data_IF_079815044624
#
_entry.id   IF_079815044624
#
_cell.length_a   1.000
_cell.length_b   1.000
_cell.length_c   1.000
_cell.angle_alpha   90.00
_cell.angle_beta   90.00
_cell.angle_gamma   90.00
#
_symmetry.space_group_name_H-M   'P 1'
#
loop_
_entity.id
_entity.type
_entity.pdbx_description
1 polymer ?
#
# COMPACT_ATOMS: atom_id res chain seq x y z
N UNK A 1 -35.38 -16.32 52.57
CA UNK A 1 -35.45 -15.35 51.40
C UNK A 1 -34.60 -15.59 50.00
N UNK A 2 -34.77 -15.49 49.37
CA UNK A 2 -33.82 -16.06 48.01
C UNK A 2 -33.00 -14.35 47.54
N UNK A 3 -31.61 -14.85 47.22
CA UNK A 3 -31.54 -14.08 46.35
C UNK A 3 -30.32 -14.93 45.41
N UNK A 4 -30.72 -14.76 44.02
CA UNK A 4 -29.40 -15.23 42.92
C UNK A 4 -28.51 -14.37 43.13
N UNK A 5 -27.63 -14.60 42.91
CA UNK A 5 -26.34 -13.77 41.37
C UNK A 5 -25.68 -15.25 41.19
N UNK A 6 -26.07 -14.81 39.75
CA UNK A 6 -26.02 -16.11 38.53
C UNK A 6 -24.43 -16.27 38.40
N UNK A 7 -23.60 -17.35 38.12
CA UNK A 7 -22.39 -18.08 37.63
C UNK A 7 -21.96 -17.35 35.97
N UNK A 8 -21.32 -16.31 35.69
CA UNK A 8 -20.81 -16.17 34.82
C UNK A 8 -19.90 -16.82 34.23
N UNK A 9 -20.23 -18.25 33.44
CA UNK A 9 -19.35 -18.44 32.41
C UNK A 9 -19.88 -17.98 31.08
N UNK A 10 -18.78 -17.04 30.62
CA UNK A 10 -18.61 -16.51 29.18
C UNK A 10 -17.55 -15.54 29.00
N UNK A 11 -16.51 -15.88 28.57
CA UNK A 11 -15.65 -15.47 27.45
C UNK A 11 -14.53 -16.06 27.02
N UNK A 12 -13.83 -17.19 26.53
CA UNK A 12 -12.95 -17.36 25.92
C UNK A 12 -13.04 -16.56 24.71
N UNK A 13 -11.83 -15.60 24.65
CA UNK A 13 -11.38 -14.62 23.36
C UNK A 13 -11.55 -13.55 23.41
N UNK A 14 -10.58 -12.89 23.82
CA UNK A 14 -9.84 -11.12 23.78
C UNK A 14 -8.90 -10.78 24.23
N UNK A 15 -7.68 -11.89 24.39
CA UNK A 15 -6.40 -11.54 25.42
C UNK A 15 -5.00 -11.12 24.51
N UNK A 16 -5.44 -10.84 23.42
CA UNK A 16 -4.45 -10.31 22.56
C UNK A 16 -4.83 -8.61 22.44
N UNK A 17 -3.95 -7.72 22.41
CA UNK A 17 -3.64 -6.49 22.67
C UNK A 17 -3.94 -6.10 24.19
N UNK A 18 -3.29 -4.83 24.41
CA UNK A 18 -2.50 -4.46 25.51
C UNK A 18 -1.96 -5.40 27.36
N UNK A 19 -0.78 -5.71 26.42
CA UNK A 19 0.16 -6.04 27.66
C UNK A 19 1.35 -4.91 27.26
N UNK A 20 1.22 -3.93 27.77
CA UNK A 20 2.31 -2.91 28.60
C UNK A 20 3.31 -3.27 29.44
N UNK A 21 4.29 -3.21 28.95
CA UNK A 21 5.36 -3.76 29.79
C UNK A 21 5.68 -2.85 31.65
N UNK A 22 4.65 -3.58 32.14
CA UNK A 22 4.50 -3.44 33.82
C UNK A 22 4.96 -4.50 34.69
N UNK A 23 6.41 -4.52 33.61
CA UNK A 23 7.59 -5.89 34.65
C UNK A 23 7.91 -5.06 35.80
N UNK A 24 6.64 -5.68 37.12
CA UNK A 24 7.19 -5.63 38.31
C UNK A 24 8.27 -6.09 38.73
N UNK A 25 9.37 -5.43 38.49
CA UNK A 25 11.09 -6.28 39.65
C UNK A 25 11.29 -6.31 38.27
N UNK A 26 11.76 -7.96 38.60
CA UNK A 26 13.08 -8.64 38.02
C UNK A 26 12.32 -8.58 36.22
N UNK A 27 13.37 -8.56 34.91
CA UNK A 27 12.28 -8.84 33.90
C UNK A 27 13.04 -10.31 33.20
N UNK A 28 11.98 -10.95 32.74
CA UNK A 28 11.44 -12.67 32.75
C UNK A 28 12.02 -12.94 31.41
N UNK A 29 11.74 -14.25 31.28
CA UNK A 29 11.95 -14.89 29.83
C UNK A 29 10.60 -14.44 28.98
N UNK A 30 9.75 -14.43 29.17
CA UNK A 30 8.79 -13.93 28.68
C UNK A 30 8.69 -12.70 27.85
N UNK A 31 9.23 -11.77 28.85
CA UNK A 31 9.48 -10.42 28.51
C UNK A 31 10.15 -10.29 27.45
N UNK A 32 11.33 -10.83 27.52
CA UNK A 32 11.81 -11.39 26.56
C UNK A 32 11.92 -11.99 25.32
N UNK A 33 10.62 -12.57 25.37
CA UNK A 33 9.88 -13.18 23.79
C UNK A 33 9.48 -12.11 23.75
N UNK A 34 8.61 -11.40 24.64
CA UNK A 34 7.43 -10.34 23.95
C UNK A 34 8.43 -9.39 23.17
N UNK A 35 9.17 -9.38 23.68
CA UNK A 35 10.00 -8.05 22.83
C UNK A 35 10.76 -8.75 21.39
N UNK A 36 11.07 -9.53 21.53
CA UNK A 36 11.20 -10.42 20.16
C UNK A 36 10.33 -10.46 19.32
N UNK A 37 9.03 -10.89 19.46
CA UNK A 37 8.09 -10.79 18.66
C UNK A 37 7.58 -9.64 18.77
N UNK A 38 7.57 -8.79 19.22
CA UNK A 38 7.52 -7.00 18.81
C UNK A 38 8.48 -7.05 17.94
N UNK A 39 9.23 -7.27 18.01
CA UNK A 39 10.50 -6.76 16.94
C UNK A 39 10.23 -7.26 15.40
N UNK A 40 9.17 -8.36 15.43
CA UNK A 40 8.67 -8.23 13.88
C UNK A 40 8.09 -7.46 13.38
N UNK A 41 7.03 -7.23 13.93
CA UNK A 41 6.17 -5.64 13.85
C UNK A 41 6.93 -5.01 12.94
N UNK A 42 8.19 -4.33 13.65
CA UNK A 42 9.17 -2.63 13.74
C UNK A 42 10.11 -3.61 12.65
N UNK A 43 10.09 -3.39 11.40
CA UNK A 43 11.01 -3.79 10.50
C UNK A 43 11.93 -2.83 10.33
N UNK A 44 11.80 -1.01 10.64
CA UNK A 44 12.64 -0.19 9.91
C UNK A 44 13.78 0.21 11.00
N UNK A 45 13.35 -0.87 12.24
CA UNK A 45 14.11 -0.24 13.41
C UNK A 45 15.56 -0.86 13.31
N UNK A 46 16.28 0.04 13.27
CA UNK A 46 18.15 -0.83 13.25
C UNK A 46 19.08 -0.73 14.83
N UNK A 47 19.99 -1.67 15.00
CA UNK A 47 20.91 -0.82 15.77
C UNK A 47 21.34 0.44 16.30
N UNK A 48 21.06 1.23 15.16
CA UNK A 48 21.54 2.85 15.21
C UNK A 48 20.02 3.50 15.46
N UNK A 49 18.82 3.13 15.98
CA UNK A 49 17.92 3.33 15.91
C UNK A 49 17.92 3.87 17.31
N UNK A 50 16.97 5.47 17.29
CA UNK A 50 17.17 6.15 18.92
C UNK A 50 16.90 5.65 19.87
N UNK A 51 17.37 5.94 21.18
CA UNK A 51 16.81 5.39 22.50
C UNK A 51 15.75 5.44 22.69
N UNK A 52 15.05 6.37 22.56
CA UNK A 52 13.56 6.78 22.66
C UNK A 52 12.42 5.78 22.28
N UNK A 53 12.96 5.13 21.45
CA UNK A 53 12.20 3.73 20.51
C UNK A 53 12.26 2.52 21.67
N UNK A 54 13.18 2.75 22.79
CA UNK A 54 13.13 1.44 23.69
C UNK A 54 12.02 1.65 24.67
N UNK A 55 10.94 0.46 24.89
CA UNK A 55 10.40 0.76 26.07
C UNK A 55 11.35 0.90 27.29
N UNK A 56 9.76 1.79 28.14
CA UNK A 56 10.02 2.50 29.30
C UNK A 56 11.46 3.43 29.57
N UNK A 57 11.45 3.60 28.00
CA UNK A 57 12.65 4.92 28.18
C UNK A 57 11.68 6.32 27.83
N UNK A 58 11.29 7.37 29.09
CA UNK A 58 10.65 8.10 29.50
C UNK A 58 11.68 9.16 28.68
N UNK A 59 11.27 10.38 28.91
CA UNK A 59 11.84 11.40 29.06
C UNK A 59 12.89 12.16 29.70
N UNK A 60 12.81 11.73 30.97
CA UNK A 60 13.86 12.02 32.04
C UNK A 60 15.05 11.05 31.69
N UNK A 61 14.90 9.53 31.34
CA UNK A 61 15.51 8.72 31.09
C UNK A 61 16.38 8.68 29.98
N UNK A 62 15.68 9.13 28.51
CA UNK A 62 16.35 9.16 27.76
C UNK A 62 17.27 10.50 27.32
N UNK A 63 16.50 11.87 28.41
CA UNK A 63 17.42 13.05 28.54
C UNK A 63 19.15 12.72 29.39
N UNK A 64 18.87 11.76 29.89
CA UNK A 64 20.33 11.33 30.92
C UNK A 64 21.06 10.04 30.22
N UNK A 65 20.55 9.68 29.17
CA UNK A 65 21.73 8.56 28.50
C UNK A 65 21.86 10.08 27.43
N UNK A 66 21.31 10.87 26.79
CA UNK A 66 22.00 11.85 26.07
C UNK A 66 22.92 12.49 26.24
N UNK A 67 22.68 12.91 27.92
CA UNK A 67 23.74 13.71 28.76
C UNK A 67 25.11 12.77 28.92
N UNK A 68 25.00 11.62 29.22
CA UNK A 68 26.52 10.58 28.76
C UNK A 68 26.94 10.41 27.28
N UNK A 69 26.48 10.80 26.15
CA UNK A 69 26.42 10.72 25.26
C UNK A 69 25.98 9.44 24.29
N UNK A 70 24.87 8.99 25.15
CA UNK A 70 23.56 7.49 24.24
C UNK A 70 22.70 8.15 23.87
N UNK A 71 23.19 7.21 22.68
CA UNK A 71 21.37 8.11 21.39
C UNK A 71 21.65 7.23 20.31
N UNK A 72 22.20 5.71 20.76
CA UNK A 72 21.59 5.03 20.07
C UNK A 72 21.30 3.43 21.05
N UNK A 73 20.58 2.77 20.40
CA UNK A 73 20.17 1.28 20.89
C UNK A 73 21.66 0.47 21.13
N UNK A 74 22.02 0.42 20.26
CA UNK A 74 23.43 -0.41 20.21
C UNK A 74 24.79 0.23 21.87
N UNK A 75 24.54 1.64 21.81
CA UNK A 75 25.30 1.51 22.77
C UNK A 75 25.10 1.61 24.27
N UNK A 76 22.90 1.55 24.46
CA UNK A 76 22.76 1.65 25.54
C UNK A 76 22.77 -0.39 25.58
N UNK A 77 22.98 -0.90 24.56
CA UNK A 77 23.15 -2.83 24.72
C UNK A 77 24.82 -2.49 25.64
N UNK A 78 25.94 -2.12 25.10
CA UNK A 78 26.84 -1.98 25.53
C UNK A 78 27.35 -0.68 26.78
N UNK A 79 26.30 -0.68 27.65
CA UNK A 79 26.74 -0.45 29.07
C UNK A 79 26.75 -0.99 29.77
N UNK A 80 27.93 -0.80 31.15
CA UNK A 80 27.85 -1.98 31.92
C UNK A 80 27.16 -1.78 33.40
N UNK A 81 27.03 -3.03 33.93
CA UNK A 81 25.68 -2.83 35.51
C UNK A 81 26.33 -1.81 35.96
N UNK A 82 27.39 -1.30 36.56
CA UNK A 82 27.69 0.00 37.10
C UNK A 82 27.48 0.93 36.40
N UNK A 83 27.44 1.41 35.10
CA UNK A 83 26.85 2.36 34.80
C UNK A 83 25.25 2.54 34.81
N UNK A 84 24.44 1.62 34.64
CA UNK A 84 22.90 1.33 34.72
C UNK A 84 22.79 1.52 35.89
N UNK A 85 23.18 0.96 37.30
CA UNK A 85 23.40 1.42 38.55
C UNK A 85 23.23 3.14 39.21
N UNK A 86 24.35 3.46 38.57
CA UNK A 86 24.24 5.20 38.44
C UNK A 86 23.18 5.67 38.02
N UNK A 87 22.59 5.42 36.69
CA UNK A 87 21.76 6.09 36.26
C UNK A 87 20.79 5.78 36.78
N UNK A 88 20.08 4.61 37.42
CA UNK A 88 18.82 4.49 38.22
C UNK A 88 19.10 4.70 39.65
N UNK A 89 20.15 4.82 40.52
CA UNK A 89 19.99 5.15 41.45
C UNK A 89 20.21 6.44 42.32
N UNK A 90 21.65 7.56 41.10
CA UNK A 90 22.03 8.66 41.49
C UNK A 90 21.38 9.87 40.21
N UNK A 91 20.88 9.16 39.10
CA UNK A 91 20.22 10.11 38.53
C UNK A 91 18.96 10.06 38.36
N UNK A 92 18.38 8.97 39.13
CA UNK A 92 16.84 8.83 39.38
C UNK A 92 16.12 7.83 38.40
N UNK A 93 16.91 7.51 37.13
CA UNK A 93 16.23 6.87 35.94
C UNK A 93 15.61 5.33 36.35
N UNK A 94 14.44 5.52 36.92
CA UNK A 94 13.54 4.52 37.40
C UNK A 94 13.25 3.30 36.80
N UNK A 95 13.37 3.45 35.48
CA UNK A 95 13.47 1.83 34.53
C UNK A 95 14.24 1.47 33.65
N UNK A 96 15.11 2.30 34.09
CA UNK A 96 16.94 2.10 33.40
C UNK A 96 17.54 0.00 33.12
N UNK A 97 16.62 0.02 34.29
CA UNK A 97 17.14 -1.78 34.46
C UNK A 97 16.13 -2.53 32.69
N UNK A 98 15.18 -1.88 33.01
CA UNK A 98 13.89 -2.42 32.09
C UNK A 98 14.72 -2.27 30.73
N UNK A 99 15.41 -1.03 30.09
CA UNK A 99 15.63 -0.23 29.42
C UNK A 99 17.05 -0.74 28.79
N UNK A 100 17.42 -1.32 29.56
CA UNK A 100 19.04 -2.16 29.39
C UNK A 100 18.97 -3.16 29.40
N UNK A 101 17.68 -4.03 29.99
CA UNK A 101 17.81 -5.69 29.51
C UNK A 101 17.08 -5.62 28.16
N UNK A 102 15.90 -4.76 28.05
CA UNK A 102 15.47 -4.41 26.50
C UNK A 102 16.51 -4.48 25.69
N UNK A 103 16.93 -3.19 25.36
CA UNK A 103 18.50 -3.20 24.30
C UNK A 103 19.36 -4.53 23.98
N UNK A 104 19.38 -5.17 25.24
CA UNK A 104 19.95 -6.53 25.70
C UNK A 104 20.00 -7.77 24.89
N UNK A 105 18.64 -7.52 24.91
CA UNK A 105 17.59 -8.98 24.76
C UNK A 105 17.38 -8.52 22.76
N UNK A 106 17.33 -7.24 21.90
CA UNK A 106 17.21 -6.60 20.76
C UNK A 106 18.14 -6.82 19.75
N UNK A 107 19.49 -6.59 20.89
CA UNK A 107 20.18 -6.07 19.97
C UNK A 107 21.25 -6.97 18.75
N UNK A 108 20.79 -8.50 19.05
CA UNK A 108 21.55 -9.43 18.71
C UNK A 108 20.77 -9.73 17.12
N UNK A 109 19.69 -9.59 17.29
CA UNK A 109 18.38 -9.84 16.15
C UNK A 109 18.59 -8.56 15.03
N UNK A 110 18.83 -7.11 15.52
CA UNK A 110 18.72 -6.01 14.80
C UNK A 110 20.35 -5.78 14.32
N UNK A 111 21.77 -6.20 14.99
CA UNK A 111 22.64 -6.45 14.13
C UNK A 111 22.67 -7.97 12.92
N UNK A 112 21.79 -8.85 13.42
CA UNK A 112 22.08 -9.96 12.09
C UNK A 112 20.95 -9.25 10.96
N UNK A 113 19.78 -8.04 11.37
CA UNK A 113 18.99 -7.54 10.30
C UNK A 113 20.06 -6.78 9.27
N UNK A 114 20.99 -5.84 10.51
CA UNK A 114 22.33 -5.09 9.79
C UNK A 114 23.26 -5.65 8.61
N UNK A 115 23.78 -6.52 9.22
CA UNK A 115 24.65 -7.12 8.55
C UNK A 115 23.99 -8.08 7.10
N UNK A 116 23.04 -8.66 7.91
CA UNK A 116 22.66 -9.48 6.35
C UNK A 116 21.21 -9.51 5.76
N UNK A 117 20.53 -8.08 5.74
CA UNK A 117 18.88 -8.24 5.74
C UNK A 117 18.16 -9.12 6.32
N UNK A 118 18.75 -9.65 7.58
CA UNK A 118 17.27 -10.44 7.99
C UNK A 118 17.23 -11.75 7.21
N UNK A 119 16.96 -12.89 8.07
CA UNK A 119 17.07 -14.48 7.66
C UNK A 119 15.36 -14.58 7.52
N UNK A 120 14.57 -13.72 7.57
CA UNK A 120 13.02 -14.05 6.61
C UNK A 120 13.10 -12.89 5.52
N UNK A 121 13.69 -12.45 5.16
CA UNK A 121 13.64 -11.11 4.08
C UNK A 121 14.00 -11.66 2.89
N UNK A 122 14.47 -12.99 2.89
CA UNK A 122 15.22 -13.35 1.55
C UNK A 122 14.04 -14.24 1.04
N UNK A 123 13.28 -14.85 1.67
CA UNK A 123 12.29 -16.29 1.47
C UNK A 123 10.98 -15.41 1.22
N UNK A 124 10.24 -14.90 2.15
CA UNK A 124 8.96 -14.58 2.10
C UNK A 124 8.50 -13.75 1.19
N UNK A 125 9.55 -12.81 1.08
CA UNK A 125 9.22 -11.36 0.92
C UNK A 125 9.16 -11.42 -0.94
N UNK A 126 10.47 -12.15 -1.14
CA UNK A 126 11.26 -12.36 -2.24
C UNK A 126 10.08 -13.47 -2.98
N UNK A 127 8.89 -14.40 -2.51
CA UNK A 127 8.43 -15.50 -3.22
C UNK A 127 6.40 -14.74 -3.15
N UNK A 128 6.30 -13.60 -2.57
CA UNK A 128 5.18 -12.41 -2.42
C UNK A 128 5.24 -12.07 -3.88
N UNK A 129 6.42 -11.00 -3.59
CA UNK A 129 6.50 -10.35 -4.34
C UNK A 129 6.93 -10.87 -5.90
N UNK A 130 7.17 -11.93 -6.11
CA UNK A 130 7.47 -12.80 -7.52
C UNK A 130 5.91 -13.21 -8.10
N UNK A 131 5.32 -13.54 -6.77
CA UNK A 131 3.47 -13.68 -7.25
C UNK A 131 2.75 -12.74 -7.63
N UNK A 132 2.72 -10.96 -6.72
CA UNK A 132 2.40 -10.23 -6.92
C UNK A 132 2.78 -9.84 -8.35
N UNK A 133 3.91 -10.17 -9.09
CA UNK A 133 4.63 -9.30 -10.31
C UNK A 133 3.86 -10.07 -10.89
N UNK A 134 3.77 -11.51 -11.26
CA UNK A 134 3.37 -11.99 -12.26
C UNK A 134 1.66 -11.82 -12.65
N UNK A 135 1.34 -11.68 -11.21
CA UNK A 135 -0.29 -11.67 -11.25
C UNK A 135 -0.52 -9.77 -12.18
N UNK A 136 0.44 -9.32 -11.84
CA UNK A 136 0.11 -7.71 -12.39
C UNK A 136 0.51 -7.54 -13.94
N UNK A 137 1.77 -8.42 -13.86
CA UNK A 137 1.71 -8.67 -15.61
C UNK A 137 0.83 -9.34 -16.49
N UNK A 138 0.26 -10.55 -15.77
CA UNK A 138 -1.36 -10.68 -16.55
C UNK A 138 -2.18 -9.76 -16.55
N UNK A 139 -2.47 -9.28 -15.32
CA UNK A 139 -3.93 -8.44 -15.35
C UNK A 139 -2.95 -6.93 -16.82
N UNK A 140 -1.80 -6.59 -16.22
CA UNK A 140 -1.61 -5.74 -17.85
C UNK A 140 -2.03 -5.98 -18.98
N UNK A 141 -1.25 -7.33 -19.11
CA UNK A 141 -1.26 -8.10 -20.56
C UNK A 141 -3.07 -8.21 -20.76
N UNK A 142 -3.89 -8.72 -19.86
CA UNK A 142 -5.27 -8.92 -20.10
C UNK A 142 -6.02 -7.34 -20.48
N UNK A 143 -5.83 -6.23 -19.53
CA UNK A 143 -6.47 -5.11 -19.78
C UNK A 143 -5.53 -4.62 -21.36
N UNK A 144 -4.44 -4.92 -21.76
CA UNK A 144 -4.35 -4.29 -22.71
C UNK A 144 -4.58 -4.93 -24.08
N UNK A 145 -5.00 -6.25 -23.84
CA UNK A 145 -5.91 -7.40 -25.09
C UNK A 145 -7.07 -6.58 -25.29
N UNK A 146 -7.85 -6.59 -23.57
CA UNK A 146 -9.41 -6.06 -23.75
C UNK A 146 -9.64 -4.17 -24.50
N UNK A 147 -8.80 -3.71 -24.03
CA UNK A 147 -8.11 -2.14 -24.86
C UNK A 147 -8.14 -2.39 -25.97
N UNK A 148 -7.21 -3.22 -27.07
CA UNK A 148 -7.02 -3.23 -28.18
C UNK A 148 -8.31 -4.19 -28.79
N UNK A 149 -8.70 -5.43 -28.04
CA UNK A 149 -10.46 -5.47 -28.76
C UNK A 149 -11.50 -4.33 -28.68
N UNK A 150 -11.84 -3.92 -27.99
CA UNK A 150 -12.76 -2.85 -27.90
C UNK A 150 -12.15 -1.86 -29.02
N UNK A 151 -11.00 -1.20 -29.25
CA UNK A 151 -10.69 -0.32 -30.31
C UNK A 151 -11.07 -0.99 -31.58
N UNK A 152 -10.29 -1.96 -31.62
CA UNK A 152 -10.78 -2.71 -33.06
C UNK A 152 -12.40 -2.94 -33.31
N UNK A 153 -13.20 -3.38 -32.67
CA UNK A 153 -14.75 -3.57 -32.84
C UNK A 153 -15.29 -1.99 -32.79
N UNK A 154 -14.67 -0.65 -32.39
CA UNK A 154 -14.74 0.36 -32.47
C UNK A 154 -14.33 0.71 -34.19
N UNK A 155 -13.28 0.42 -34.22
CA UNK A 155 -13.00 0.83 -35.57
C UNK A 155 -13.51 0.13 -36.94
N UNK A 156 -13.81 -1.11 -36.70
CA UNK A 156 -15.05 -1.75 -37.12
C UNK A 156 -16.30 -1.41 -37.61
N UNK A 157 -16.54 -1.53 -36.82
CA UNK A 157 -18.02 -0.73 -36.64
C UNK A 157 -17.80 0.77 -37.38
N UNK A 158 -17.24 1.47 -37.43
CA UNK A 158 -16.83 2.61 -37.95
C UNK A 158 -16.70 2.57 -39.46
N UNK A 159 -15.94 1.66 -39.52
CA UNK A 159 -15.83 1.47 -41.46
C UNK A 159 -16.51 1.15 -41.90
N UNK A 160 -17.70 0.32 -40.81
CA UNK A 160 -18.91 -0.26 -41.78
C UNK A 160 -20.30 0.94 -42.15
N UNK A 161 -19.60 1.87 -40.82
CA UNK A 161 -20.72 3.01 -40.84
C UNK A 161 -20.15 3.76 -42.39
N UNK A 162 -18.52 3.95 -42.19
CA UNK A 162 -18.41 4.82 -43.72
C UNK A 162 -18.88 4.39 -44.67
N UNK A 163 -18.47 2.75 -45.16
CA UNK A 163 -18.79 2.05 -45.84
C UNK A 163 -20.53 2.20 -46.31
N UNK A 164 -21.27 1.97 -45.66
CA UNK A 164 -22.62 2.18 -45.51
C UNK A 164 -22.98 3.60 -46.12
N UNK A 165 -22.38 4.57 -45.26
CA UNK A 165 -22.73 6.14 -45.49
C UNK A 165 -22.22 6.37 -47.05
N UNK A 166 -21.25 6.06 -47.70
CA UNK A 166 -20.31 5.96 -49.01
C UNK A 166 -21.57 5.43 -50.28
N UNK A 167 -22.03 4.25 -49.71
CA UNK A 167 -22.58 3.44 -50.47
C UNK A 167 -24.33 4.34 -50.83
N UNK A 168 -24.34 4.57 -49.79
CA UNK A 168 -25.87 5.57 -49.61
C UNK A 168 -25.78 6.82 -50.59
N UNK A 169 -24.65 7.24 -50.30
CA UNK A 169 -24.17 8.97 -51.06
C UNK A 169 -23.96 8.66 -52.73
N UNK A 170 -23.65 7.47 -52.61
CA UNK A 170 -23.59 6.77 -54.18
C UNK A 170 -24.90 6.51 -55.25
N UNK A 171 -25.64 5.62 -54.28
CA UNK A 171 -27.29 5.47 -54.59
C UNK A 171 -28.15 6.62 -54.85
N UNK A 172 -28.04 7.56 -53.91
CA UNK A 172 -27.97 8.92 -54.60
C UNK A 172 -27.52 9.85 -55.04
N UNK A 173 -26.82 9.49 -55.56
CA UNK A 173 -26.17 10.28 -57.13
C UNK A 173 -27.05 9.81 -58.24
N UNK A 174 -26.61 8.54 -58.23
CA UNK A 174 -27.35 8.10 -59.43
C UNK A 174 -28.73 8.52 -59.14
N UNK A 175 -29.68 8.63 -58.03
CA UNK A 175 -30.80 8.65 -57.84
C UNK A 175 -30.81 10.06 -59.10
N UNK A 176 -30.13 11.29 -58.00
CA UNK A 176 -29.99 11.99 -59.25
C UNK A 176 -29.90 12.87 -60.51
N UNK A 177 -28.73 11.82 -60.89
CA UNK A 177 -28.23 11.61 -62.31
C UNK A 177 -29.53 10.99 -62.81
N UNK A 178 -30.27 10.12 -62.61
CA UNK A 178 -31.52 9.60 -62.92
C UNK A 178 -32.52 10.60 -63.34
N UNK A 179 -32.86 11.48 -61.91
CA UNK A 179 -33.79 12.34 -61.74
C UNK A 179 -33.52 13.74 -63.03
N UNK A 180 -32.15 13.92 -62.97
CA UNK A 180 -31.31 14.87 -63.63
C UNK A 180 -31.51 15.01 -65.48
N UNK A 181 -31.42 13.90 -65.60
CA UNK A 181 -31.75 13.27 -66.95
C UNK A 181 -32.96 13.12 -67.32
N UNK A 182 -33.82 13.00 -66.55
CA UNK A 182 -35.43 13.42 -66.75
C UNK A 182 -35.77 14.61 -67.22
N UNK A 183 -35.07 15.72 -66.66
CA UNK A 183 -35.36 17.22 -66.53
C UNK A 183 -34.97 17.82 -67.57
N UNK A 184 -34.32 17.24 -68.68
CA UNK A 184 -32.96 17.48 -69.65
C UNK A 184 -34.17 17.24 -71.13
N UNK A 185 -35.12 16.71 -70.61
CA UNK A 185 -35.38 16.07 -71.91
C UNK A 185 -37.27 16.57 -72.58
N UNK A 186 -37.52 17.27 -71.42
CA UNK A 186 -38.80 18.63 -71.80
C UNK A 186 -38.26 19.95 -71.60
N UNK A 187 -37.91 20.69 -72.60
CA UNK A 187 -37.21 22.17 -72.27
C UNK A 187 -36.92 22.56 -73.59
N UNK A 188 -37.58 21.98 -75.13
CA UNK A 188 -37.25 22.49 -76.12
C UNK A 188 -38.46 22.83 -76.87
N UNK A 189 -38.62 23.44 -77.32
CA UNK A 189 -40.29 23.69 -77.70
C UNK A 189 -41.54 24.75 -77.21
N UNK A 190 -40.96 25.85 -77.06
CA UNK A 190 -41.72 27.17 -78.02
C UNK A 190 -41.94 28.43 -76.99
N UNK A 191 -40.91 29.34 -77.71
CA UNK A 191 -41.42 30.65 -78.03
C UNK A 191 -40.80 31.63 -78.99
N UNK A 192 -42.16 31.91 -79.96
CA UNK A 192 -42.60 32.66 -80.23
C UNK A 192 -44.18 32.98 -80.58
N UNK A 193 -44.46 34.31 -80.14
CA UNK A 193 -45.75 34.82 -80.24
C UNK A 193 -46.89 35.22 -79.73
N UNK A 194 -46.78 36.46 -79.16
CA UNK A 194 -47.76 37.66 -79.06
C UNK A 194 -47.05 38.64 -78.79
N UNK A 195 -46.63 39.58 -79.71
CA UNK A 195 -46.80 41.50 -79.34
C UNK A 195 -47.29 41.64 -80.85
N UNK A 196 -48.66 42.07 -81.13
CA UNK A 196 -49.16 42.92 -81.82
C UNK A 196 -50.42 43.07 -80.57
N UNK A 197 -50.53 44.73 -80.20
CA UNK A 197 -50.50 45.42 -80.61
C UNK A 197 -51.54 46.11 -81.67
N UNK A 198 -53.12 46.93 -80.02
CA UNK A 198 -54.23 47.76 -79.86
C UNK A 198 -55.12 47.50 -78.67
#
# INVERSE_FOLDING_TARGET
MRRLVAACCLRRGFLLFTRTIATGGRVTNEDRRWWLVHLECAPDVTPGTFIAWLDCCGTHTCKKLIERNIWTIEQVAALDSDQVDELKYRDGCLKMDVVWEHARTIITPLRQREATGGVESELQARILELRKKRELERRREEILKERTNIAEQREETLRKLREAIAAKKAALLQKRQEVGASDFRDGEGDAANNEVGQ
#
